data_IF_225541548601
#
_entry.id   IF_225541548601
#
_cell.length_a   1.000
_cell.length_b   1.000
_cell.length_c   1.000
_cell.angle_alpha   90.00
_cell.angle_beta   90.00
_cell.angle_gamma   90.00
#
_symmetry.space_group_name_H-M   'P 1'
#
loop_
_entity.id
_entity.type
_entity.pdbx_description
1 polymer ?
#
# COMPACT_ATOMS: atom_id res chain seq x y z
N UNK A 1 17.84 36.68 -7.59
CA UNK A 1 16.66 36.00 -7.02
C UNK A 1 15.67 35.02 -7.96
N UNK A 2 15.74 34.00 -8.52
CA UNK A 2 14.98 33.38 -9.41
C UNK A 2 13.71 32.07 -8.56
N UNK A 3 12.80 32.37 -8.42
CA UNK A 3 12.12 31.86 -7.43
C UNK A 3 11.72 30.67 -8.65
N UNK A 4 11.82 29.19 -8.45
CA UNK A 4 11.74 28.20 -9.82
C UNK A 4 10.37 27.39 -8.59
N UNK A 5 9.77 28.17 -8.32
CA UNK A 5 8.29 27.18 -8.74
C UNK A 5 7.99 25.78 -9.81
N UNK A 6 8.88 25.36 -9.75
CA UNK A 6 8.79 24.04 -10.86
C UNK A 6 7.50 23.05 -9.89
N UNK A 7 6.23 23.18 -10.48
CA UNK A 7 5.16 21.89 -10.22
C UNK A 7 6.20 20.75 -11.25
N UNK A 8 6.69 19.90 -10.55
CA UNK A 8 7.01 18.56 -10.84
C UNK A 8 5.81 18.26 -11.64
N UNK A 9 5.32 17.86 -12.73
CA UNK A 9 4.34 16.88 -12.98
C UNK A 9 4.52 15.72 -12.96
N UNK A 10 3.64 14.63 -12.62
CA UNK A 10 4.10 13.10 -12.11
C UNK A 10 5.25 12.98 -13.72
N UNK A 11 6.01 11.72 -12.73
CA UNK A 11 7.06 11.11 -13.86
C UNK A 11 6.38 10.23 -13.84
N UNK A 12 5.86 9.34 -15.28
CA UNK A 12 5.24 8.41 -15.63
C UNK A 12 6.55 7.27 -15.75
N UNK A 13 6.95 6.21 -15.47
CA UNK A 13 8.23 5.68 -15.77
C UNK A 13 7.72 4.37 -16.61
N UNK A 14 8.05 5.00 -18.01
CA UNK A 14 7.39 3.53 -18.88
C UNK A 14 8.70 3.37 -20.10
N UNK A 15 8.65 2.14 -20.72
CA UNK A 15 9.54 1.95 -21.60
C UNK A 15 9.13 2.38 -23.27
N UNK A 16 10.04 3.87 -23.09
CA UNK A 16 10.37 4.30 -24.54
C UNK A 16 9.72 4.44 -25.34
N UNK A 17 8.54 3.96 -25.79
CA UNK A 17 7.76 4.32 -27.13
C UNK A 17 6.32 4.61 -26.71
N UNK A 18 5.58 5.69 -27.52
CA UNK A 18 4.19 6.26 -27.61
C UNK A 18 3.10 5.08 -27.57
N UNK A 19 2.72 4.96 -26.31
CA UNK A 19 1.91 3.70 -27.04
C UNK A 19 0.13 3.97 -27.31
N UNK A 20 -0.41 3.10 -28.69
CA UNK A 20 -1.43 3.20 -29.16
C UNK A 20 -2.68 3.53 -28.32
N UNK A 21 -3.75 4.36 -28.54
CA UNK A 21 -4.52 4.81 -28.23
C UNK A 21 -4.96 3.13 -27.39
N UNK A 22 -5.40 2.88 -25.84
CA UNK A 22 -6.09 1.76 -25.63
C UNK A 22 -7.44 1.67 -26.21
N UNK A 23 -7.93 0.42 -26.65
CA UNK A 23 -9.11 0.06 -27.11
C UNK A 23 -9.79 -0.05 -26.45
N UNK A 24 -10.07 -0.88 -25.05
CA UNK A 24 -10.36 -1.33 -24.42
C UNK A 24 -11.22 -0.50 -23.45
N UNK A 25 -11.83 -0.97 -22.13
CA UNK A 25 -12.55 -0.11 -21.14
C UNK A 25 -11.98 1.07 -20.28
N UNK A 26 -12.41 2.13 -19.84
CA UNK A 26 -11.76 3.26 -19.37
C UNK A 26 -12.31 3.18 -17.93
N UNK A 27 -11.27 2.87 -16.67
CA UNK A 27 -11.40 3.08 -15.80
C UNK A 27 -12.14 3.83 -14.84
N UNK A 28 -13.17 4.22 -14.21
CA UNK A 28 -13.97 4.96 -13.91
C UNK A 28 -13.49 5.18 -12.31
N UNK A 29 -12.86 6.22 -11.76
CA UNK A 29 -12.63 6.46 -10.04
C UNK A 29 -13.92 6.79 -9.51
N UNK A 30 -13.65 6.58 -8.24
CA UNK A 30 -14.68 6.93 -6.88
C UNK A 30 -13.72 6.93 -5.58
N UNK A 31 -13.85 7.85 -5.15
CA UNK A 31 -13.12 8.12 -3.96
C UNK A 31 -14.03 8.30 -2.91
N UNK A 32 -13.59 7.66 -1.85
CA UNK A 32 -14.63 7.39 -0.29
C UNK A 32 -13.37 8.22 0.53
N UNK A 33 -14.01 9.07 1.04
CA UNK A 33 -12.55 9.56 2.15
C UNK A 33 -13.36 8.89 3.78
N UNK A 34 -12.95 8.78 4.59
CA UNK A 34 -12.87 8.90 6.31
C UNK A 34 -11.98 8.80 6.99
N UNK A 35 -12.80 9.61 8.22
CA UNK A 35 -11.62 9.79 9.38
C UNK A 35 -11.58 8.97 10.47
N UNK A 36 -10.72 7.90 10.55
CA UNK A 36 -10.72 7.42 11.44
C UNK A 36 -9.98 7.94 12.99
N UNK A 37 -10.61 7.09 13.35
CA UNK A 37 -10.26 7.71 15.56
C UNK A 37 -9.19 6.39 15.74
N UNK A 38 -8.11 6.74 16.16
CA UNK A 38 -6.72 6.42 16.76
C UNK A 38 -7.06 6.74 18.32
N UNK A 39 -7.26 5.74 19.01
CA UNK A 39 -6.84 5.83 20.29
C UNK A 39 -5.25 5.70 20.55
N UNK A 40 -4.84 6.74 21.17
CA UNK A 40 -3.14 6.23 21.48
C UNK A 40 -2.78 6.19 23.21
N UNK A 41 -2.77 5.36 23.50
CA UNK A 41 -2.32 5.02 25.13
C UNK A 41 -0.67 5.57 25.06
N UNK A 42 -0.06 6.56 25.19
CA UNK A 42 1.15 7.32 25.36
C UNK A 42 1.72 9.02 24.73
N UNK A 43 2.54 9.43 24.40
CA UNK A 43 3.13 10.22 23.95
C UNK A 43 2.70 10.60 22.77
N UNK A 44 2.74 11.23 22.07
CA UNK A 44 2.66 11.74 20.54
C UNK A 44 3.65 11.59 19.94
N UNK A 45 4.82 10.55 19.65
CA UNK A 45 5.93 10.52 18.67
C UNK A 45 5.45 9.60 17.53
N UNK A 46 5.46 9.84 16.32
CA UNK A 46 6.07 9.09 15.02
C UNK A 46 6.71 8.10 14.92
N UNK A 47 7.52 8.01 15.76
CA UNK A 47 8.69 6.90 16.02
C UNK A 47 8.57 5.90 16.92
N UNK A 48 8.04 6.24 17.89
CA UNK A 48 7.21 5.43 19.09
C UNK A 48 6.40 4.72 19.22
N UNK A 49 6.72 2.60 19.64
CA UNK A 49 5.90 2.08 19.98
C UNK A 49 4.52 2.04 20.50
N UNK A 50 3.50 2.41 20.24
CA UNK A 50 2.76 2.70 20.95
C UNK A 50 1.38 1.90 20.41
N UNK A 51 0.42 1.34 21.66
CA UNK A 51 -0.95 0.57 21.65
C UNK A 51 -1.97 1.59 20.69
N UNK A 52 -2.29 1.12 19.18
CA UNK A 52 -3.16 1.98 18.56
C UNK A 52 -4.50 1.09 18.56
N UNK A 53 -5.68 1.50 18.92
CA UNK A 53 -6.99 1.24 18.54
C UNK A 53 -7.60 1.70 17.84
N UNK A 54 -7.97 1.48 16.62
CA UNK A 54 -8.76 2.24 15.88
C UNK A 54 -10.48 1.94 15.55
N UNK A 55 -11.29 2.80 14.82
CA UNK A 55 -12.71 2.27 15.04
C UNK A 55 -13.01 1.85 13.48
N UNK A 56 -11.95 1.73 13.17
CA UNK A 56 -11.73 1.36 11.44
C UNK A 56 -13.14 0.48 10.57
N UNK A 57 -13.45 -0.25 11.66
CA UNK A 57 -14.54 -1.18 11.39
C UNK A 57 -15.97 -0.28 11.28
N UNK A 58 -15.98 0.96 11.92
CA UNK A 58 -17.48 1.27 11.79
C UNK A 58 -17.70 1.97 10.36
N UNK A 59 -16.72 2.00 9.16
CA UNK A 59 -16.74 2.67 7.98
C UNK A 59 -16.83 1.31 7.07
N UNK A 60 -16.99 0.23 7.33
CA UNK A 60 -16.58 -1.27 6.56
C UNK A 60 -18.11 -0.97 5.63
N UNK A 61 -19.47 -0.87 6.31
CA UNK A 61 -20.68 -0.63 5.60
C UNK A 61 -20.89 0.59 4.49
N UNK A 62 -20.20 1.65 5.09
CA UNK A 62 -19.65 2.96 3.70
C UNK A 62 -19.18 2.64 2.48
N UNK A 63 -18.19 1.80 2.93
CA UNK A 63 -17.27 0.88 1.71
C UNK A 63 -18.38 -0.08 0.98
N UNK A 64 -18.89 -0.93 1.29
CA UNK A 64 -19.43 -1.91 1.04
C UNK A 64 -20.41 -1.25 -0.07
N UNK A 65 -21.21 -0.22 1.09
CA UNK A 65 -21.96 0.46 0.08
C UNK A 65 -22.16 0.91 -1.59
N UNK A 66 -20.71 0.85 -2.04
CA UNK A 66 -20.12 1.68 -2.69
C UNK A 66 -20.24 -0.27 -4.42
N UNK A 67 -20.61 -1.44 -4.12
CA UNK A 67 -20.22 -3.04 -4.66
C UNK A 67 -22.08 -2.33 -5.15
N UNK A 68 -23.04 -1.95 -4.49
CA UNK A 68 -24.49 -1.66 -4.98
C UNK A 68 -24.34 -0.49 -6.13
N UNK A 69 -23.87 0.16 -6.29
CA UNK A 69 -23.33 1.12 -7.51
C UNK A 69 -22.30 0.23 -8.56
N UNK A 70 -21.80 -0.83 -8.00
CA UNK A 70 -20.87 -1.47 -9.31
C UNK A 70 -19.54 -1.50 -9.12
N UNK A 71 -19.52 -0.09 -8.03
CA UNK A 71 -17.86 0.05 -8.23
C UNK A 71 -16.95 -0.96 -7.23
N UNK A 72 -15.97 -1.05 -7.08
CA UNK A 72 -15.19 -2.21 -6.45
C UNK A 72 -14.17 -1.80 -5.83
N UNK A 73 -14.05 -1.68 -4.70
CA UNK A 73 -12.67 -1.35 -3.95
C UNK A 73 -10.95 -1.62 -4.56
N UNK A 74 -10.23 -0.82 -5.23
CA UNK A 74 -8.71 -1.06 -5.57
C UNK A 74 -7.56 -0.88 -4.10
N UNK A 75 -8.18 -0.39 -3.41
CA UNK A 75 -7.54 -0.23 -2.10
C UNK A 75 -8.13 0.84 -1.00
N UNK A 76 -7.57 0.55 -0.36
CA UNK A 76 -8.74 1.71 1.11
C UNK A 76 -6.90 1.45 2.18
N UNK A 77 -6.43 3.39 1.92
CA UNK A 77 -5.68 3.67 2.13
C UNK A 77 -5.08 4.88 3.35
N UNK A 78 -4.46 4.26 4.40
CA UNK A 78 -4.12 5.47 4.99
C UNK A 78 -3.48 6.94 4.66
N UNK A 79 -4.12 7.72 4.64
CA UNK A 79 -2.79 8.92 4.17
C UNK A 79 -1.64 9.13 4.80
N UNK A 80 -0.36 9.34 4.38
CA UNK A 80 0.77 9.06 5.26
C UNK A 80 1.15 10.00 6.25
N UNK A 81 1.43 10.75 7.18
CA UNK A 81 1.86 12.01 8.00
C UNK A 81 0.24 13.22 8.10
N UNK A 82 -0.44 12.50 8.01
CA UNK A 82 -1.90 13.46 8.38
C UNK A 82 -2.31 12.95 9.56
N UNK A 83 -2.31 13.42 10.75
CA UNK A 83 -2.98 13.51 11.58
C UNK A 83 -3.39 14.67 12.03
N UNK A 84 -4.97 14.58 12.87
CA UNK A 84 -5.52 15.64 13.55
C UNK A 84 -5.93 15.31 15.21
N UNK A 85 -5.22 16.46 16.05
CA UNK A 85 -5.78 15.94 17.36
C UNK A 85 -7.53 16.34 17.39
N UNK A 86 -7.83 15.33 18.00
CA UNK A 86 -9.46 14.88 18.23
C UNK A 86 -9.93 16.00 19.27
N UNK A 87 -9.35 17.05 19.84
CA UNK A 87 -9.55 18.01 20.20
C UNK A 87 -7.84 18.41 22.29
N UNK A 88 -8.16 19.82 22.49
CA UNK A 88 -6.77 20.17 23.22
C UNK A 88 -6.54 18.91 24.45
N UNK A 89 -7.31 18.45 24.98
CA UNK A 89 -7.49 17.42 25.92
C UNK A 89 -7.82 15.81 26.01
N UNK A 90 -8.19 16.12 24.51
CA UNK A 90 -7.92 14.29 24.02
C UNK A 90 -6.66 13.93 23.29
N UNK A 91 -6.58 12.56 24.03
CA UNK A 91 -5.54 11.35 24.02
C UNK A 91 -5.77 10.70 22.27
N UNK A 92 -7.01 11.27 21.33
CA UNK A 92 -7.21 10.62 20.18
C UNK A 92 -7.28 11.09 19.37
N UNK A 93 -6.44 10.66 17.83
CA UNK A 93 -6.37 11.18 16.76
C UNK A 93 -6.81 11.04 16.03
N UNK A 94 -7.57 11.96 15.00
CA UNK A 94 -8.02 11.67 13.61
C UNK A 94 -7.06 11.72 12.59
N UNK A 95 -6.98 10.12 11.73
CA UNK A 95 -6.13 9.95 11.06
C UNK A 95 -7.05 9.53 9.47
N UNK A 96 -6.76 10.51 8.39
CA UNK A 96 -7.44 10.13 7.18
C UNK A 96 -7.47 8.79 6.62
N UNK A 97 -8.61 7.89 5.94
CA UNK A 97 -8.13 7.02 4.99
C UNK A 97 -9.18 7.58 3.90
N UNK A 98 -8.64 6.79 2.61
CA UNK A 98 -9.59 6.84 1.61
C UNK A 98 -9.75 5.32 0.85
N UNK A 99 -10.77 5.33 0.86
CA UNK A 99 -11.58 4.02 -0.13
C UNK A 99 -10.67 4.53 -1.73
N UNK A 100 -10.31 3.78 -2.64
CA UNK A 100 -10.27 3.77 -3.95
C UNK A 100 -10.97 2.72 -4.34
N UNK A 101 -11.94 3.27 -5.38
CA UNK A 101 -12.89 2.26 -6.33
C UNK A 101 -12.63 2.52 -7.57
N UNK A 102 -13.06 1.65 -8.47
CA UNK A 102 -12.89 1.48 -9.86
C UNK A 102 -14.48 0.75 -10.50
N UNK A 103 -14.57 1.27 -11.63
CA UNK A 103 -16.04 0.58 -12.41
C UNK A 103 -15.64 0.55 -13.89
N UNK A 104 -15.95 -0.34 -14.25
CA UNK A 104 -15.98 -0.35 -16.22
C UNK A 104 -17.58 -0.14 -16.73
N UNK A 105 -17.52 0.92 -17.27
CA UNK A 105 -19.41 0.97 -17.64
C UNK A 105 -19.61 0.19 -18.48
N UNK A 106 -18.79 -0.15 -19.61
CA UNK A 106 -19.24 -1.30 -20.50
C UNK A 106 -18.87 -2.43 -21.02
N UNK A 107 -18.44 -3.14 -19.95
CA UNK A 107 -18.37 -4.19 -19.45
C UNK A 107 -19.53 -4.89 -18.79
N UNK A 108 -20.27 -5.58 -19.32
CA UNK A 108 -21.38 -6.35 -18.73
C UNK A 108 -21.26 -6.90 -17.26
N UNK A 109 -21.48 -6.62 -16.24
CA UNK A 109 -20.60 -6.55 -15.33
C UNK A 109 -20.97 -8.24 -14.94
N UNK A 110 -19.56 -8.46 -14.69
CA UNK A 110 -19.19 -10.02 -14.76
C UNK A 110 -18.97 -10.55 -13.43
N UNK A 111 -20.44 -11.08 -12.69
CA UNK A 111 -20.67 -11.23 -11.16
C UNK A 111 -20.51 -10.45 -10.54
N UNK A 112 -21.35 -10.63 -9.07
CA UNK A 112 -21.69 -9.69 -8.54
C UNK A 112 -20.89 -10.55 -7.32
N UNK A 113 -20.63 -9.43 -6.43
CA UNK A 113 -19.51 -9.51 -5.48
C UNK A 113 -20.14 -8.65 -4.07
N UNK A 114 -19.62 -9.01 -3.23
CA UNK A 114 -19.33 -8.15 -1.51
C UNK A 114 -17.85 -7.69 -1.38
N UNK A 115 -17.87 -6.86 -0.24
CA UNK A 115 -16.84 -6.74 0.37
C UNK A 115 -16.66 -7.73 1.42
N UNK A 116 -15.84 -8.14 1.54
CA UNK A 116 -15.62 -8.88 3.16
C UNK A 116 -13.89 -8.36 3.90
N UNK A 117 -13.66 -7.89 4.88
CA UNK A 117 -12.86 -7.55 5.77
C UNK A 117 -12.50 -9.22 6.61
N UNK A 118 -11.01 -9.06 7.12
CA UNK A 118 -10.88 -10.30 7.57
C UNK A 118 -9.35 -9.54 8.49
N UNK A 119 -9.83 -9.69 9.89
CA UNK A 119 -8.09 -9.12 10.92
C UNK A 119 -7.29 -10.54 10.46
N UNK A 120 -5.81 -9.58 10.46
CA UNK A 120 -4.99 -10.16 10.26
C UNK A 120 -3.84 -9.74 11.62
N UNK A 121 -2.35 -10.04 11.58
CA UNK A 121 -1.42 -9.26 11.94
C UNK A 121 -0.29 -10.28 11.60
N UNK A 122 0.96 -8.69 11.46
CA UNK A 122 2.27 -8.50 10.68
C UNK A 122 3.15 -9.01 11.68
N UNK A 123 4.33 -9.66 11.78
CA UNK A 123 5.06 -9.41 13.16
C UNK A 123 6.60 -9.79 12.93
N UNK A 124 7.45 -8.95 12.75
CA UNK A 124 8.39 -8.42 12.31
C UNK A 124 9.52 -9.48 13.16
N UNK A 125 10.60 -10.77 12.41
CA UNK A 125 11.38 -11.42 13.66
C UNK A 125 12.51 -11.09 13.44
N UNK A 126 13.32 -10.90 13.62
CA UNK A 126 15.00 -11.17 14.00
C UNK A 126 15.38 -12.82 13.35
N UNK A 127 16.10 -12.96 12.38
CA UNK A 127 17.17 -13.92 12.24
C UNK A 127 18.18 -13.83 12.11
N UNK A 128 18.86 -14.94 13.49
CA UNK A 128 20.06 -14.81 13.32
C UNK A 128 20.90 -15.91 12.82
N UNK A 129 21.56 -15.60 11.59
CA UNK A 129 22.36 -16.56 10.77
C UNK A 129 23.44 -16.76 11.39
N UNK A 130 23.97 -17.88 12.28
CA UNK A 130 24.99 -18.71 13.02
C UNK A 130 25.79 -17.50 14.23
N UNK A 131 26.88 -18.10 14.67
CA UNK A 131 27.58 -18.00 15.61
C UNK A 131 28.49 -16.49 15.68
N UNK A 132 28.72 -16.19 14.45
CA UNK A 132 29.75 -14.83 14.08
C UNK A 132 29.03 -13.95 13.06
N UNK A 133 28.05 -13.47 12.93
CA UNK A 133 27.90 -12.77 11.66
C UNK A 133 27.14 -11.05 11.87
N UNK A 134 27.53 -9.89 11.30
CA UNK A 134 27.60 -8.52 11.75
C UNK A 134 26.24 -8.43 10.89
N UNK A 135 25.50 -8.64 10.73
CA UNK A 135 24.26 -8.35 10.32
C UNK A 135 22.77 -9.29 10.38
N UNK A 136 22.10 -8.32 10.95
CA UNK A 136 20.61 -8.95 11.68
C UNK A 136 19.76 -8.61 10.33
N UNK A 137 19.33 -9.67 9.63
CA UNK A 137 18.34 -9.51 8.52
C UNK A 137 16.82 -9.40 9.36
N UNK A 138 16.00 -8.68 9.77
CA UNK A 138 14.51 -8.76 9.57
C UNK A 138 14.01 -9.28 8.81
N UNK A 139 12.99 -10.06 8.93
CA UNK A 139 12.10 -11.17 7.86
C UNK A 139 10.65 -10.63 8.65
N UNK A 140 9.55 -10.19 8.01
CA UNK A 140 8.21 -10.46 8.02
C UNK A 140 7.40 -11.78 8.48
N UNK A 141 7.28 -11.86 9.45
CA UNK A 141 6.40 -13.07 9.74
C UNK A 141 4.94 -12.95 9.32
N UNK A 142 4.29 -13.87 8.24
CA UNK A 142 3.11 -13.45 7.31
C UNK A 142 2.63 -15.04 7.19
N UNK A 143 2.85 -15.75 8.29
CA UNK A 143 2.09 -16.70 8.39
C UNK A 143 0.67 -16.58 8.33
N UNK A 144 0.69 -15.60 9.43
CA UNK A 144 -1.12 -15.80 9.66
C UNK A 144 -1.52 -15.29 8.25
N UNK A 145 -1.04 -13.84 8.07
CA UNK A 145 -1.11 -13.17 7.00
C UNK A 145 -1.93 -14.32 5.35
N UNK A 146 -0.69 -15.02 5.22
CA UNK A 146 -0.93 -16.32 4.18
C UNK A 146 -2.16 -17.45 4.59
N UNK A 147 -2.19 -17.38 5.90
CA UNK A 147 -3.41 -19.03 5.96
C UNK A 147 -5.13 -17.70 6.01
N UNK A 148 -4.76 -16.39 5.91
CA UNK A 148 -5.99 -16.18 6.03
C UNK A 148 -6.32 -15.58 4.65
N UNK A 149 -5.25 -15.49 4.05
CA UNK A 149 -5.74 -15.46 2.42
C UNK A 149 -6.03 -16.96 1.62
N UNK A 150 -4.85 -17.94 2.00
CA UNK A 150 -5.56 -19.33 1.36
C UNK A 150 -6.80 -19.36 1.78
N UNK A 151 -7.36 -19.51 3.21
CA UNK A 151 -8.79 -19.61 3.54
C UNK A 151 -9.42 -19.04 2.66
N UNK A 152 -9.87 -17.20 2.59
CA UNK A 152 -9.81 -16.79 1.74
C UNK A 152 -10.53 -17.31 0.16
N UNK A 153 -9.16 -17.39 -0.55
CA UNK A 153 -9.29 -17.76 -1.34
C UNK A 153 -9.63 -19.18 -2.28
N UNK A 154 -10.02 -20.30 -1.05
CA UNK A 154 -10.84 -21.81 -1.11
C UNK A 154 -12.35 -21.36 -1.56
N UNK A 155 -12.84 -20.16 -1.35
CA UNK A 155 -14.42 -19.38 -1.32
C UNK A 155 -14.39 -18.89 -2.83
N UNK A 156 -13.31 -18.69 -3.62
CA UNK A 156 -13.10 -17.68 -4.45
C UNK A 156 -13.30 -16.37 -4.56
N UNK A 157 -12.62 -15.75 -2.79
CA UNK A 157 -13.01 -14.73 -2.46
C UNK A 157 -11.19 -14.10 -3.22
N UNK A 158 -11.36 -12.89 -3.49
CA UNK A 158 -9.94 -12.28 -4.10
C UNK A 158 -9.71 -11.05 -3.16
N UNK A 159 -8.01 -11.18 -2.75
CA UNK A 159 -7.80 -9.93 -2.03
C UNK A 159 -7.46 -8.76 -2.93
N UNK A 160 -8.21 -7.51 -2.35
CA UNK A 160 -7.93 -6.22 -2.63
C UNK A 160 -6.55 -5.76 -2.11
N UNK A 161 -6.39 -5.44 -1.08
CA UNK A 161 -5.31 -4.89 -0.44
C UNK A 161 -5.45 -5.23 1.13
N UNK A 162 -4.07 -4.86 1.59
CA UNK A 162 -4.09 -4.89 2.88
C UNK A 162 -3.08 -3.45 3.82
N UNK A 163 -3.84 -3.16 4.55
CA UNK A 163 -4.35 -2.08 5.48
C UNK A 163 -3.70 -1.89 7.10
N UNK A 164 -2.56 -1.30 7.65
CA UNK A 164 -2.35 -1.18 8.63
C UNK A 164 -3.34 -0.42 9.30
N UNK A 165 -4.42 -1.32 10.42
CA UNK A 165 -5.10 -0.63 11.12
C UNK A 165 -5.49 -0.59 12.27
N UNK A 166 -4.33 -0.94 13.08
CA UNK A 166 -4.11 -0.86 14.43
C UNK A 166 -3.77 -2.19 15.22
N UNK A 167 -3.45 -2.18 16.51
CA UNK A 167 -2.92 -3.45 17.10
C UNK A 167 -1.51 -3.20 17.29
N UNK A 168 -0.34 -2.35 18.14
CA UNK A 168 0.72 -2.76 18.00
C UNK A 168 1.06 -3.32 20.08
N UNK A 169 0.97 -4.37 20.27
CA UNK A 169 1.78 -5.18 21.20
C UNK A 169 2.69 -5.67 21.58
N UNK A 170 3.06 -4.54 22.23
CA UNK A 170 4.50 -4.51 22.95
C UNK A 170 4.48 -5.40 24.60
N UNK A 171 4.41 -6.55 24.32
CA UNK A 171 4.45 -7.48 25.49
C UNK A 171 5.64 -7.11 26.57
N UNK A 172 5.50 -6.63 27.28
CA UNK A 172 6.35 -6.38 28.54
C UNK A 172 7.56 -7.42 28.81
N UNK A 173 8.03 -7.61 28.11
CA UNK A 173 9.04 -8.55 28.24
C UNK A 173 10.26 -8.40 29.47
N UNK A 174 10.34 -9.48 30.58
CA UNK A 174 11.41 -9.23 31.90
C UNK A 174 12.85 -10.70 31.01
N UNK A 175 13.12 -10.50 29.17
CA UNK A 175 13.62 -11.72 28.77
C UNK A 175 14.78 -10.62 28.08
N UNK A 176 15.68 -11.10 28.17
CA UNK A 176 16.84 -10.59 27.20
C UNK A 176 17.15 -10.29 25.97
N UNK A 177 15.99 -11.11 25.68
CA UNK A 177 15.62 -10.73 23.69
C UNK A 177 14.38 -9.68 23.30
N UNK A 178 14.70 -8.76 22.86
CA UNK A 178 13.97 -7.67 22.10
C UNK A 178 12.87 -8.24 21.30
N UNK A 179 11.64 -8.36 21.65
CA UNK A 179 10.88 -8.85 21.18
C UNK A 179 10.39 -7.59 20.31
N UNK A 180 10.04 -7.84 18.76
CA UNK A 180 9.95 -6.86 18.04
C UNK A 180 7.85 -6.52 17.84
N UNK A 181 7.31 -5.40 17.30
CA UNK A 181 6.18 -4.87 17.56
C UNK A 181 5.22 -6.10 16.86
N UNK A 182 4.22 -6.59 17.03
CA UNK A 182 3.39 -7.28 16.23
C UNK A 182 2.15 -6.32 15.88
N UNK A 183 2.33 -5.63 14.18
CA UNK A 183 1.30 -5.48 13.52
C UNK A 183 -0.14 -5.71 13.27
N UNK A 184 -1.01 -5.52 13.76
CA UNK A 184 -2.55 -5.54 13.04
C UNK A 184 -2.79 -4.93 11.82
N UNK A 185 -3.54 -6.07 10.74
CA UNK A 185 -3.77 -5.44 9.46
C UNK A 185 -5.36 -5.94 9.39
N UNK A 186 -5.55 -5.11 8.48
CA UNK A 186 -7.05 -5.54 7.35
C UNK A 186 -7.33 -6.05 6.31
N UNK A 187 -7.27 -6.94 5.54
CA UNK A 187 -7.26 -7.81 5.02
C UNK A 187 -8.26 -7.52 4.00
N UNK A 188 -8.96 -6.96 2.72
CA UNK A 188 -9.90 -6.70 2.59
C UNK A 188 -9.70 -7.55 0.90
N UNK A 189 -11.32 -8.34 1.03
CA UNK A 189 -11.51 -9.19 -0.09
C UNK A 189 -13.07 -8.95 -0.34
N UNK A 190 -12.25 -9.23 -1.82
CA UNK A 190 -13.80 -9.13 -2.35
C UNK A 190 -14.55 -10.67 -3.24
N UNK A 191 -15.90 -10.91 -2.65
CA UNK A 191 -16.06 -12.21 -2.34
C UNK A 191 -17.22 -12.53 -3.71
N UNK A 192 -16.90 -13.12 -4.35
CA UNK A 192 -18.36 -13.52 -5.22
C UNK A 192 -19.47 -13.97 -4.77
N UNK A 193 -20.72 -13.40 -5.04
CA UNK A 193 -22.18 -14.02 -4.48
C UNK A 193 -22.36 -15.09 -5.96
N UNK A 194 -21.37 -15.82 -6.81
CA UNK A 194 -22.33 -16.45 -7.70
C UNK A 194 -21.52 -17.82 -7.54
N UNK A 195 -22.34 -18.82 -7.86
CA UNK A 195 -21.67 -20.48 -6.95
C UNK A 195 -20.55 -20.89 -7.57
N UNK A 196 -20.82 -20.56 -9.20
CA UNK A 196 -18.94 -21.17 -10.14
C UNK A 196 -18.19 -20.28 -9.83
N UNK A 197 -17.13 -20.05 -9.37
CA UNK A 197 -16.88 -18.74 -9.18
C UNK A 197 -15.24 -19.02 -8.59
N UNK A 198 -14.10 -18.86 -10.19
CA UNK A 198 -12.94 -18.98 -10.56
C UNK A 198 -11.81 -18.89 -9.20
N UNK A 199 -11.46 -19.86 -8.64
CA UNK A 199 -10.63 -19.46 -7.25
C UNK A 199 -9.38 -19.10 -8.18
N UNK A 200 -8.40 -18.27 -7.18
CA UNK A 200 -6.93 -17.70 -7.38
C UNK A 200 -6.23 -18.32 -6.44
N UNK A 201 -4.49 -18.29 -7.05
CA UNK A 201 -3.47 -18.56 -6.23
C UNK A 201 -2.66 -17.54 -6.19
N UNK A 202 -1.84 -17.31 -5.25
CA UNK A 202 -1.26 -15.97 -4.70
C UNK A 202 0.17 -16.35 -4.77
N UNK A 203 1.08 -15.93 -5.23
CA UNK A 203 2.22 -15.94 -5.15
C UNK A 203 3.10 -14.56 -4.43
N UNK A 204 3.50 -14.76 -3.37
CA UNK A 204 4.29 -13.74 -2.00
C UNK A 204 6.11 -13.30 -2.42
N UNK A 205 5.92 -12.38 -2.72
CA UNK A 205 7.81 -12.21 -3.03
C UNK A 205 8.20 -11.20 -2.52
N UNK A 206 9.25 -11.74 -1.63
CA UNK A 206 9.87 -10.69 -0.47
C UNK A 206 10.97 -10.03 -1.44
N UNK A 207 10.82 -8.11 -1.24
CA UNK A 207 11.81 -7.81 -2.61
C UNK A 207 12.63 -7.05 -1.09
N UNK A 208 13.88 -7.03 -1.64
CA UNK A 208 14.81 -6.02 -0.30
C UNK A 208 14.82 -4.69 -1.33
N UNK A 209 14.59 -3.84 -0.06
CA UNK A 209 14.33 -1.87 -1.04
C UNK A 209 15.58 -1.27 -0.12
N UNK A 210 16.39 -0.64 -0.81
CA UNK A 210 17.91 -0.13 0.45
C UNK A 210 17.51 1.52 0.14
N UNK A 211 17.95 2.04 1.40
CA UNK A 211 17.44 3.34 1.41
C UNK A 211 18.88 3.83 1.70
N UNK A 212 19.36 5.23 1.16
CA UNK A 212 20.78 5.63 1.25
C UNK A 212 20.75 6.77 1.93
N UNK A 213 21.10 7.71 2.98
CA UNK A 213 20.96 8.55 3.71
C UNK A 213 22.58 9.40 3.40
N UNK A 214 22.47 10.85 2.66
CA UNK A 214 23.67 11.24 2.48
C UNK A 214 24.10 12.13 3.54
N UNK A 215 24.83 12.62 3.69
CA UNK A 215 25.52 13.51 5.08
C UNK A 215 24.55 15.04 4.90
N UNK A 216 24.26 15.09 3.61
CA UNK A 216 23.52 16.43 3.48
C UNK A 216 22.49 16.33 2.34
N UNK A 217 22.37 15.25 1.60
CA UNK A 217 21.50 15.11 0.98
C UNK A 217 19.96 14.12 1.14
N UNK A 218 18.93 14.39 0.35
CA UNK A 218 17.79 13.48 0.17
C UNK A 218 17.78 11.69 0.49
N UNK A 219 17.38 11.20 1.04
CA UNK A 219 17.01 9.66 0.97
C UNK A 219 17.05 9.40 -0.44
N UNK A 220 17.79 8.17 -0.52
CA UNK A 220 17.46 8.10 -2.29
C UNK A 220 17.26 6.12 -1.70
N UNK A 221 16.28 6.12 -2.14
CA UNK A 221 15.38 4.68 -2.50
C UNK A 221 16.20 3.38 -3.97
N UNK A 222 16.69 2.68 -3.60
CA UNK A 222 17.09 1.66 -4.74
C UNK A 222 16.51 0.66 -4.53
N UNK A 223 15.55 0.18 -5.50
CA UNK A 223 14.63 -1.56 -5.87
C UNK A 223 14.28 -1.14 -7.51
N UNK A 224 14.72 -2.07 -7.76
CA UNK A 224 13.79 -2.42 -9.27
C UNK A 224 13.06 -2.60 -9.59
N UNK A 225 11.69 -1.37 -9.28
CA UNK A 225 10.18 -1.87 -8.98
C UNK A 225 10.07 -2.16 -10.48
N UNK A 226 10.26 -1.85 -11.77
CA UNK A 226 9.38 -1.84 -13.06
C UNK A 226 10.42 -3.42 -13.12
N UNK A 227 10.94 -4.11 -13.34
CA UNK A 227 11.50 -5.10 -13.34
C UNK A 227 10.69 -6.24 -12.90
N UNK A 228 10.74 -5.99 -11.11
CA UNK A 228 9.85 -6.86 -10.44
C UNK A 228 8.54 -7.10 -11.12
N UNK A 229 8.49 -6.11 -11.06
CA UNK A 229 6.66 -5.88 -11.89
C UNK A 229 6.58 -6.06 -13.35
N UNK A 230 7.26 -6.13 -14.16
CA UNK A 230 7.37 -6.89 -15.22
C UNK A 230 7.66 -7.81 -15.32
N UNK A 231 8.46 -8.58 -14.18
CA UNK A 231 9.05 -10.01 -14.40
C UNK A 231 7.47 -10.78 -14.53
N UNK A 232 6.83 -10.56 -13.61
CA UNK A 232 5.41 -11.26 -13.14
C UNK A 232 4.42 -11.22 -14.05
N UNK A 233 4.08 -9.93 -13.75
CA UNK A 233 2.95 -9.58 -15.40
C UNK A 233 2.99 -10.19 -16.69
N UNK A 234 4.14 -10.12 -17.33
CA UNK A 234 5.23 -11.27 -18.01
C UNK A 234 4.34 -12.79 -17.97
N UNK A 235 4.14 -13.32 -17.08
CA UNK A 235 3.75 -14.46 -16.75
C UNK A 235 2.24 -14.68 -16.34
N UNK A 236 1.32 -13.58 -16.79
CA UNK A 236 -0.12 -13.81 -16.66
C UNK A 236 -0.61 -13.41 -15.06
N UNK A 237 0.29 -13.12 -14.13
CA UNK A 237 -0.30 -12.50 -12.20
C UNK A 237 -0.29 -11.07 -12.70
N UNK A 238 -1.32 -10.82 -11.86
CA UNK A 238 -1.72 -9.76 -11.65
C UNK A 238 -1.51 -8.86 -10.09
N UNK A 239 -0.98 -7.80 -10.19
CA UNK A 239 -0.09 -7.16 -8.78
C UNK A 239 -1.58 -6.71 -7.91
N UNK A 240 -1.61 -7.35 -6.83
CA UNK A 240 -2.39 -6.52 -5.81
C UNK A 240 -2.02 -5.65 -4.65
N UNK A 241 -1.51 -6.39 -4.00
CA UNK A 241 -0.56 -5.39 -3.26
C UNK A 241 0.69 -5.58 -2.91
N UNK A 242 1.44 -3.99 -2.41
CA UNK A 242 3.23 -3.99 -2.52
C UNK A 242 2.43 -3.61 -0.94
N UNK A 243 3.14 -4.54 0.89
CA UNK A 243 3.30 -4.18 1.58
C UNK A 243 4.92 -4.01 1.99
N UNK A 244 4.88 -2.39 2.63
CA UNK A 244 6.16 -1.85 2.98
C UNK A 244 6.47 -3.10 4.76
N UNK A 245 7.60 -3.38 4.60
CA UNK A 245 7.85 -3.85 6.09
C UNK A 245 8.22 -2.33 6.94
N UNK A 246 7.48 -1.67 7.73
CA UNK A 246 7.84 -1.04 8.67
C UNK A 246 9.24 -1.52 9.29
N UNK A 247 9.48 -2.46 9.61
CA UNK A 247 11.10 -2.76 10.57
C UNK A 247 12.06 -2.59 10.46
N UNK A 248 12.06 -0.60 10.93
CA UNK A 248 13.30 -0.78 10.70
C UNK A 248 14.42 -1.26 11.41
N UNK A 249 14.93 -1.98 10.64
CA UNK A 249 16.54 -2.03 11.25
C UNK A 249 17.54 -0.90 10.52
N UNK A 250 17.52 -0.09 11.66
CA UNK A 250 18.61 0.81 11.28
C UNK A 250 19.96 0.66 12.02
N UNK A 251 21.04 0.15 11.27
CA UNK A 251 22.37 0.08 11.87
C UNK A 251 22.87 0.96 11.95
N UNK A 252 23.18 0.66 13.44
CA UNK A 252 23.71 2.46 13.99
C UNK A 252 24.81 3.03 13.24
N UNK A 253 25.66 2.63 12.78
CA UNK A 253 26.97 3.00 12.06
C UNK A 253 27.11 2.98 10.38
N UNK A 254 25.63 2.77 9.77
CA UNK A 254 25.25 2.95 8.71
C UNK A 254 24.69 4.24 8.02
N UNK A 255 25.20 4.59 7.07
CA UNK A 255 23.91 5.92 6.31
C UNK A 255 23.02 5.19 5.23
N UNK A 256 22.96 3.32 5.33
CA UNK A 256 22.27 2.95 4.84
C UNK A 256 20.90 1.97 5.42
N UNK A 257 19.79 2.25 5.41
CA UNK A 257 18.44 1.26 5.86
C UNK A 257 18.14 0.29 5.05
N UNK A 258 18.23 -0.80 5.45
CA UNK A 258 17.23 -1.75 4.38
C UNK A 258 16.15 -2.26 5.12
N UNK A 259 14.90 -2.28 4.32
CA UNK A 259 13.92 -2.79 4.65
C UNK A 259 13.28 -3.98 3.37
N UNK A 260 12.09 -4.73 3.75
CA UNK A 260 11.69 -5.20 2.67
C UNK A 260 10.33 -5.15 2.76
N UNK A 261 9.86 -5.36 1.11
CA UNK A 261 8.42 -5.31 0.66
C UNK A 261 8.09 -7.00 0.36
N UNK A 262 6.70 -6.69 0.82
CA UNK A 262 5.88 -7.82 0.10
C UNK A 262 5.18 -7.73 -0.84
N UNK A 263 5.23 -8.56 -2.27
CA UNK A 263 4.60 -8.30 -3.02
C UNK A 263 3.71 -9.26 -3.20
N UNK A 264 2.19 -8.79 -3.82
CA UNK A 264 1.38 -10.08 -3.80
C UNK A 264 0.89 -9.94 -4.81
N UNK A 265 1.11 -10.84 -5.77
CA UNK A 265 0.90 -11.38 -6.48
C UNK A 265 -0.42 -12.62 -7.06
N UNK A 266 -1.23 -12.58 -7.72
CA UNK A 266 -2.37 -13.50 -7.92
C UNK A 266 -2.56 -13.76 -9.55
N UNK A 267 -3.22 -15.07 -9.37
CA UNK A 267 -3.53 -15.88 -11.29
C UNK A 267 -4.09 -16.44 -10.77
N UNK A 268 -5.66 -16.59 -12.36
CA UNK A 268 -6.55 -17.73 -12.28
C UNK A 268 -6.15 -19.40 -11.56
N UNK A 269 -6.49 -19.70 -10.80
CA UNK A 269 -6.21 -21.24 -10.54
C UNK A 269 -6.06 -22.11 -11.90
N UNK A 270 -7.05 -22.02 -12.86
CA UNK A 270 -7.14 -22.64 -14.21
C UNK A 270 -6.14 -22.58 -14.85
N UNK A 271 -5.39 -21.44 -14.26
CA UNK A 271 -4.34 -20.55 -15.54
C UNK A 271 -3.02 -20.62 -14.97
N UNK A 272 -2.71 -21.43 -13.72
CA UNK A 272 -1.70 -21.32 -13.02
C UNK A 272 -0.42 -21.59 -14.23
N UNK A 273 -0.19 -22.30 -14.94
CA UNK A 273 0.44 -23.25 -16.01
C UNK A 273 0.47 -22.77 -17.03
N UNK A 274 -0.28 -21.52 -17.18
CA UNK A 274 -0.38 -20.37 -18.95
C UNK A 274 0.63 -19.04 -18.46
N UNK A 275 1.32 -19.35 -18.90
CA UNK A 275 2.85 -18.13 -18.91
C UNK A 275 2.30 -17.13 -19.96
N UNK A 276 0.97 -17.11 -20.85
CA UNK A 276 1.13 -15.87 -21.63
C UNK A 276 0.96 -14.29 -20.25
N UNK A 277 1.21 -13.32 -21.19
CA UNK A 277 0.71 -12.10 -20.39
C UNK A 277 -0.40 -11.78 -20.61
N UNK A 278 -1.64 -11.49 -19.55
CA UNK A 278 -2.53 -10.73 -19.80
C UNK A 278 -2.74 -9.41 -19.32
N UNK A 279 -1.52 -8.93 -18.37
CA UNK A 279 -1.34 -7.15 -17.86
C UNK A 279 -0.35 -6.69 -18.34
N UNK A 280 -0.25 -5.29 -18.52
CA UNK A 280 0.93 -4.72 -18.94
C UNK A 280 0.60 -3.77 -17.58
N UNK A 281 1.93 -3.37 -17.55
CA UNK A 281 2.16 -2.39 -16.33
C UNK A 281 2.86 -1.43 -16.43
N UNK A 282 3.01 0.05 -15.34
CA UNK A 282 3.45 1.26 -15.44
C UNK A 282 3.34 1.71 -14.13
N UNK A 283 4.77 2.64 -13.25
CA UNK A 283 4.50 3.04 -12.51
C UNK A 283 4.60 4.70 -12.83
N UNK A 284 3.92 5.49 -11.90
CA UNK A 284 3.89 6.81 -11.67
C UNK A 284 4.47 7.10 -10.59
N UNK A 285 5.43 8.45 -10.92
CA UNK A 285 6.10 8.64 -9.45
C UNK A 285 5.37 9.93 -9.21
N UNK A 286 5.39 10.03 -7.67
CA UNK A 286 3.77 10.99 -7.53
C UNK A 286 4.44 11.62 -6.01
N UNK A 287 4.71 13.10 -5.90
CA UNK A 287 4.54 13.72 -4.60
C UNK A 287 3.83 14.33 -3.58
N UNK A 288 3.26 13.77 -2.88
CA UNK A 288 2.53 14.45 -1.25
C UNK A 288 3.11 15.73 -0.99
N UNK A 289 2.50 16.96 -0.68
CA UNK A 289 3.16 17.64 -0.21
C UNK A 289 2.30 17.71 1.72
N UNK A 290 3.43 18.00 2.35
CA UNK A 290 3.01 17.70 3.87
C UNK A 290 3.35 19.44 4.52
N UNK A 291 2.58 20.21 4.83
CA UNK A 291 2.72 21.25 5.66
C UNK A 291 2.21 21.49 7.04
N UNK A 292 3.12 22.14 7.93
CA UNK A 292 2.39 22.14 9.34
C UNK A 292 1.01 23.23 9.01
N UNK A 293 0.32 22.89 10.17
CA UNK A 293 -0.85 23.36 10.49
C UNK A 293 -1.14 23.87 11.88
N UNK A 294 -0.01 24.57 11.97
CA UNK A 294 -0.71 24.97 13.73
C UNK A 294 0.76 24.57 14.51
N UNK A 295 0.15 24.27 15.80
CA UNK A 295 1.41 23.74 16.76
C UNK A 295 1.53 22.14 16.88
N UNK A 296 0.39 21.43 16.41
CA UNK A 296 0.40 20.54 16.35
C UNK A 296 0.00 19.24 15.45
N UNK A 297 -0.81 20.15 14.28
CA UNK A 297 -1.21 19.62 13.08
C UNK A 297 -0.89 19.75 11.97
N UNK A 298 -0.70 18.46 11.27
CA UNK A 298 0.12 18.44 9.77
C UNK A 298 -1.37 18.21 8.78
N UNK A 299 -1.20 19.23 7.42
CA UNK A 299 -2.02 18.94 6.37
C UNK A 299 -1.53 18.65 5.38
N UNK A 300 -1.66 17.40 4.59
CA UNK A 300 -1.14 16.96 3.54
C UNK A 300 -2.19 17.00 2.75
N UNK A 301 -1.76 17.35 1.02
CA UNK A 301 -2.48 17.49 0.07
C UNK A 301 -1.74 16.19 -1.09
N UNK A 302 -2.04 15.22 -1.36
CA UNK A 302 -2.50 14.18 -1.80
C UNK A 302 -2.58 14.96 -3.25
N UNK A 303 -3.02 15.07 -3.80
CA UNK A 303 -3.31 15.31 -5.31
C UNK A 303 -2.95 14.52 -6.53
N UNK A 304 -3.26 13.04 -5.87
CA UNK A 304 -3.40 11.56 -6.74
C UNK A 304 -4.60 11.77 -7.56
N UNK A 305 -5.61 11.89 -7.03
CA UNK A 305 -6.84 11.59 -7.72
C UNK A 305 -7.10 12.05 -9.29
N UNK A 306 -6.59 13.52 -9.14
CA UNK A 306 -6.62 13.74 -11.18
C UNK A 306 -5.54 12.71 -12.04
N UNK A 307 -4.18 11.98 -10.84
CA UNK A 307 -3.21 11.29 -11.93
C UNK A 307 -4.00 10.06 -12.46
N UNK A 308 -4.98 9.39 -10.99
CA UNK A 308 -5.96 8.56 -11.43
C UNK A 308 -7.05 8.74 -12.58
N UNK A 309 -7.62 9.86 -12.45
CA UNK A 309 -8.41 10.16 -13.59
C UNK A 309 -8.01 9.90 -14.79
N UNK A 310 -6.56 10.58 -14.89
CA UNK A 310 -6.02 11.07 -16.59
C UNK A 310 -5.72 9.21 -16.94
N UNK A 311 -5.50 8.31 -16.06
CA UNK A 311 -4.48 7.04 -15.91
C UNK A 311 -5.70 5.79 -16.59
N UNK A 312 -6.55 6.56 -15.76
CA UNK A 312 -8.38 5.52 -15.73
C UNK A 312 -9.11 5.89 -17.31
N UNK A 313 -9.16 7.50 -17.54
CA UNK A 313 -8.83 7.17 -19.10
C UNK A 313 -8.39 6.74 -19.89
N UNK A 314 -7.37 6.53 -19.69
CA UNK A 314 -6.75 5.63 -20.59
C UNK A 314 -6.35 4.19 -20.01
N UNK A 315 -7.33 3.60 -19.43
CA UNK A 315 -8.10 1.99 -19.39
C UNK A 315 -6.75 1.48 -18.14
N UNK A 316 -6.05 2.60 -17.74
CA UNK A 316 -5.82 1.97 -16.45
C UNK A 316 -5.94 2.13 -15.20
N UNK A 317 -5.55 0.82 -14.45
CA UNK A 317 -6.18 0.28 -12.98
C UNK A 317 -5.09 0.37 -12.34
N UNK A 318 -5.25 1.22 -10.95
CA UNK A 318 -4.42 1.07 -9.82
C UNK A 318 -4.72 -0.30 -9.15
N UNK A 319 -3.29 -0.84 -9.10
CA UNK A 319 -2.90 -2.48 -8.57
C UNK A 319 -2.80 -1.49 -6.77
N UNK A 320 -1.75 -0.67 -6.41
CA UNK A 320 -1.62 -0.49 -5.22
C UNK A 320 -0.62 1.33 -5.40
N UNK A 321 -1.22 1.60 -3.88
CA UNK A 321 0.56 3.01 -3.89
C UNK A 321 1.35 2.59 -2.69
N UNK A 322 2.43 2.94 -3.04
CA UNK A 322 3.35 2.36 -2.30
C UNK A 322 4.41 3.95 -1.73
N UNK A 323 4.12 3.59 -0.82
CA UNK A 323 5.18 4.59 0.36
C UNK A 323 6.51 4.63 0.09
N UNK A 324 7.30 5.61 -0.36
CA UNK A 324 8.69 5.54 -0.28
C UNK A 324 9.53 6.03 0.67
N UNK A 325 10.58 5.65 1.28
CA UNK A 325 11.30 6.78 1.94
C UNK A 325 11.86 7.94 1.58
N UNK A 326 11.49 8.28 0.81
CA UNK A 326 12.09 9.70 0.22
C UNK A 326 11.14 10.41 0.40
N UNK A 327 11.70 11.52 1.23
CA UNK A 327 10.91 12.26 1.95
C UNK A 327 12.49 13.70 1.58
N UNK A 328 11.93 14.72 0.59
CA UNK A 328 12.43 15.92 0.50
C UNK A 328 11.94 16.91 0.99
N UNK A 329 13.01 17.71 1.91
CA UNK A 329 12.54 19.50 2.14
C UNK A 329 12.25 20.50 1.18
N UNK A 330 11.71 21.16 1.13
CA UNK A 330 11.14 22.13 0.23
C UNK A 330 11.06 23.33 0.31
N UNK A 331 11.04 23.77 1.56
CA UNK A 331 10.89 25.31 2.59
C UNK A 331 10.92 25.06 3.50
N UNK A 332 10.68 26.66 4.26
CA UNK A 332 10.21 26.62 5.74
C UNK A 332 9.42 25.57 5.98
N UNK A 333 9.48 24.74 6.46
CA UNK A 333 8.70 22.95 7.44
C UNK A 333 8.05 22.35 6.22
N UNK A 334 8.09 22.63 4.61
CA UNK A 334 6.98 21.84 3.79
C UNK A 334 8.31 20.60 3.70
N UNK A 335 7.37 19.31 3.53
CA UNK A 335 8.03 18.04 3.12
C UNK A 335 7.22 17.66 2.05
N UNK A 336 8.49 17.48 1.26
CA UNK A 336 7.36 16.16 0.00
C UNK A 336 8.06 14.94 -0.16
N UNK A 337 7.12 14.50 -0.12
CA UNK A 337 7.30 12.99 0.43
C UNK A 337 6.52 11.90 -1.30
N UNK A 338 7.79 11.36 -1.78
CA UNK A 338 7.61 10.39 -3.10
C UNK A 338 6.86 9.13 -2.96
N UNK A 339 5.62 9.00 -3.69
CA UNK A 339 4.78 8.22 -3.47
C UNK A 339 5.21 7.31 -4.87
N UNK A 340 4.87 6.23 -4.86
CA UNK A 340 4.50 5.00 -6.52
C UNK A 340 3.17 4.75 -6.47
N UNK A 341 2.70 5.33 -7.62
CA UNK A 341 1.38 4.89 -8.25
C UNK A 341 1.04 3.65 -9.51
N UNK A 342 1.18 2.42 -8.44
CA UNK A 342 1.39 1.07 -9.32
C UNK A 342 -0.35 0.74 -10.60
N UNK A 343 0.05 1.34 -11.49
CA UNK A 343 -0.83 0.49 -12.27
C UNK A 343 -0.67 -0.29 -13.40
N UNK A 344 -1.78 -0.91 -13.33
CA UNK A 344 -1.93 -2.14 -14.60
C UNK A 344 -3.31 -2.12 -15.50
N UNK A 345 -3.01 -2.83 -16.92
CA UNK A 345 -4.45 -2.73 -17.59
C UNK A 345 -3.97 -3.99 -18.83
N UNK A 346 -5.39 -4.68 -18.48
CA UNK A 346 -5.68 -6.42 -19.55
C UNK A 346 -5.06 -5.51 -21.42
N UNK A 347 -4.22 -6.39 -21.73
CA UNK A 347 -3.66 -6.73 -22.77
C UNK A 347 -4.68 -7.00 -24.26
N UNK A 348 -5.48 -6.27 -24.89
CA UNK A 348 -6.25 -7.02 -25.78
C UNK A 348 -5.88 -7.54 -26.88
N UNK A 349 -6.44 -8.60 -26.88
CA UNK A 349 -5.40 -9.77 -28.00
C UNK A 349 -6.57 -9.66 -29.11
#
# INVERSE_FOLDING_TARGET
MGNNNGHSHPKVITTAQPEPPYTGPQAQYQFVNVEVRMAVYGAFNFLSNQMLTSNVDTYYPLLAQQYEQGFRLLTFYHIPMQARREGAFSMGVLMPFQGIFCKYPDTAQRGRFQLRIEKSVIQPRIIWNGLITYGNETVTDTTHLNQTIANMAQSGARLICIELTGQEEVKASFSFTPKLPVYGVDLFFEVPLDAESETYVYNVVSVPVITKYGFASDPRVFCDWIGIFSQHLNRGFKLIEIFVDASKIKEVFKNEVRSNCLWFFEKPNSKINDETPVYQGTIVEHYIKVTPSGFSDTRVSTKWEPVMQDMGNKGWELACIVETPEVHNTGLMTLEMKMLLFFQKRILS
#
